data_IF_542512102553
#
_entry.id   IF_542512102553
#
_cell.length_a   1.000
_cell.length_b   1.000
_cell.length_c   1.000
_cell.angle_alpha   90.00
_cell.angle_beta   90.00
_cell.angle_gamma   90.00
#
_symmetry.space_group_name_H-M   'P 1'
#
loop_
_entity.id
_entity.type
_entity.pdbx_description
1 polymer ?
#
# COMPACT_ATOMS: atom_id res chain seq x y z
N UNK A 1 11.14 -11.54 -11.85
CA UNK A 1 10.79 -12.03 -10.18
C UNK A 1 10.70 -10.52 -8.99
N UNK A 2 10.19 -9.90 -8.62
CA UNK A 2 9.83 -8.61 -7.73
C UNK A 2 9.82 -8.68 -6.05
N UNK A 3 10.76 -7.74 -5.92
CA UNK A 3 11.44 -6.84 -4.28
C UNK A 3 10.48 -6.15 -4.07
N UNK A 4 9.22 -6.54 -2.97
CA UNK A 4 8.34 -5.69 -2.80
C UNK A 4 8.49 -5.37 -1.16
N UNK A 5 8.78 -3.83 -0.64
CA UNK A 5 8.56 -3.38 0.35
C UNK A 5 7.32 -2.82 0.78
N UNK A 6 6.62 -2.82 2.10
CA UNK A 6 5.57 -1.84 3.07
C UNK A 6 5.85 -0.84 2.82
N UNK A 7 5.42 -0.12 3.68
CA UNK A 7 4.72 1.21 4.02
C UNK A 7 6.42 1.90 4.64
N UNK A 8 6.34 2.98 4.16
CA UNK A 8 7.56 3.74 4.46
C UNK A 8 7.76 4.97 5.15
N UNK A 9 6.53 5.90 5.41
CA UNK A 9 6.41 6.97 5.80
C UNK A 9 7.68 8.10 6.12
N UNK A 10 7.92 7.68 4.41
CA UNK A 10 8.88 9.20 4.63
C UNK A 10 10.43 8.81 5.29
N UNK A 11 10.43 7.15 5.47
CA UNK A 11 11.79 6.87 5.41
C UNK A 11 12.95 6.55 4.61
N UNK A 12 13.40 7.45 3.73
CA UNK A 12 14.53 7.39 3.04
C UNK A 12 15.63 6.60 2.81
N UNK A 13 16.03 6.36 4.30
CA UNK A 13 17.61 5.63 4.52
C UNK A 13 16.58 3.67 3.84
N UNK A 14 15.44 3.20 4.47
CA UNK A 14 14.88 2.65 3.56
C UNK A 14 14.54 2.61 1.97
N UNK A 15 14.24 3.38 1.89
CA UNK A 15 13.85 3.12 0.17
C UNK A 15 15.16 3.41 -0.46
N UNK A 16 16.24 3.98 0.03
CA UNK A 16 17.18 3.81 -0.76
C UNK A 16 18.30 1.98 -0.19
N UNK A 17 18.03 1.29 1.12
CA UNK A 17 18.60 0.50 1.02
C UNK A 17 17.43 -0.55 0.41
N UNK A 18 16.26 -0.36 -0.33
CA UNK A 18 15.20 -1.12 -1.23
C UNK A 18 15.78 -1.13 -2.36
N UNK A 19 15.96 0.24 -2.84
CA UNK A 19 16.46 0.28 -4.42
C UNK A 19 18.29 -0.15 -4.16
N UNK A 20 18.78 -0.67 -3.62
CA UNK A 20 20.22 -0.83 -3.38
C UNK A 20 19.68 -2.13 -3.40
N UNK A 21 19.44 -3.20 -3.29
CA UNK A 21 18.95 -4.49 -2.79
C UNK A 21 18.11 -5.11 -4.46
N UNK A 22 18.74 -5.89 -4.70
CA UNK A 22 18.49 -6.67 -6.15
C UNK A 22 18.22 -6.00 -7.13
N UNK A 23 18.89 -4.54 -7.56
CA UNK A 23 18.57 -3.54 -8.44
C UNK A 23 17.93 -3.57 -9.94
N UNK A 24 18.58 -5.50 -10.23
CA UNK A 24 17.91 -5.89 -11.79
C UNK A 24 17.01 -6.16 -11.59
N UNK A 25 16.16 -6.56 -10.61
CA UNK A 25 14.60 -6.75 -10.20
C UNK A 25 13.28 -6.16 -10.33
N UNK A 26 12.34 -6.42 -10.24
CA UNK A 26 11.15 -5.82 -10.37
C UNK A 26 10.89 -5.07 -9.06
N UNK A 27 11.27 -3.58 -8.74
CA UNK A 27 10.71 -3.48 -7.41
C UNK A 27 8.88 -2.63 -7.54
N UNK A 28 8.59 -2.94 -6.25
CA UNK A 28 7.33 -2.42 -6.02
C UNK A 28 6.88 -1.88 -4.59
N UNK A 29 6.84 -0.83 -4.39
CA UNK A 29 5.95 -0.21 -3.01
C UNK A 29 4.40 -0.13 -2.56
N UNK A 30 3.68 -0.63 -1.37
CA UNK A 30 2.94 -0.96 -1.28
C UNK A 30 2.17 0.67 -0.72
N UNK A 31 2.46 1.72 -0.86
CA UNK A 31 2.12 3.02 0.04
C UNK A 31 2.49 3.74 0.82
N UNK A 32 1.92 4.71 1.36
CA UNK A 32 1.76 5.15 2.50
C UNK A 32 3.48 5.76 2.29
N UNK A 33 3.32 6.61 1.87
CA UNK A 33 5.05 6.91 1.41
C UNK A 33 5.48 8.38 2.21
N UNK A 34 4.09 9.45 3.18
CA UNK A 34 4.03 10.25 3.78
C UNK A 34 3.66 10.54 5.21
N UNK A 35 3.46 11.10 5.90
CA UNK A 35 2.81 10.98 7.12
C UNK A 35 3.48 10.37 8.51
N UNK A 36 5.02 10.64 8.37
CA UNK A 36 5.23 10.08 9.22
C UNK A 36 5.04 11.06 10.85
N UNK A 37 5.15 10.49 11.46
CA UNK A 37 4.89 11.02 13.29
C UNK A 37 6.30 11.63 14.11
N UNK A 38 7.46 10.84 13.20
CA UNK A 38 9.20 10.91 13.30
C UNK A 38 10.14 11.29 12.40
N UNK A 39 9.95 10.84 11.04
CA UNK A 39 10.40 11.89 9.96
C UNK A 39 10.03 13.28 9.93
N UNK A 40 11.13 14.39 9.51
CA UNK A 40 10.73 15.55 9.46
C UNK A 40 10.18 15.68 8.12
N UNK A 41 9.52 16.64 7.62
CA UNK A 41 8.80 16.47 6.22
C UNK A 41 9.39 16.87 4.82
N UNK A 42 10.91 17.59 5.37
CA UNK A 42 11.63 17.55 4.11
C UNK A 42 12.36 15.96 3.84
N UNK A 43 12.56 15.61 4.62
CA UNK A 43 13.26 14.23 4.21
C UNK A 43 12.08 13.50 3.70
N UNK A 44 10.74 13.31 4.33
CA UNK A 44 9.32 12.53 3.37
C UNK A 44 9.65 13.16 2.31
N UNK A 45 9.64 14.44 1.87
CA UNK A 45 9.50 14.78 0.33
C UNK A 45 10.65 14.71 -0.47
N UNK A 46 12.00 14.40 0.39
CA UNK A 46 13.06 13.42 -0.59
C UNK A 46 12.51 12.20 -0.76
N UNK A 47 12.16 11.24 0.11
CA UNK A 47 11.96 10.30 -0.09
C UNK A 47 10.62 10.07 -0.99
N UNK A 48 9.88 10.60 -0.71
CA UNK A 48 8.26 10.50 -2.24
C UNK A 48 9.04 11.26 -3.58
N UNK A 49 10.23 12.51 -3.52
CA UNK A 49 10.85 12.70 -4.69
C UNK A 49 11.61 10.89 -5.23
N UNK A 50 12.73 10.97 -4.81
CA UNK A 50 12.65 9.46 -5.23
C UNK A 50 11.98 8.20 -5.50
N UNK A 51 10.88 7.74 -4.92
CA UNK A 51 10.12 7.02 -4.99
C UNK A 51 9.05 7.58 -6.65
N UNK A 52 8.37 8.60 -6.74
CA UNK A 52 7.92 8.89 -8.30
C UNK A 52 9.21 8.86 -9.26
N UNK A 53 10.20 9.42 -8.89
CA UNK A 53 11.02 9.27 -10.27
C UNK A 53 11.61 7.77 -10.29
N UNK A 54 11.26 6.62 -9.66
CA UNK A 54 12.02 5.33 -9.72
C UNK A 54 11.08 5.06 -10.52
N UNK A 55 12.13 3.52 -11.37
CA UNK A 55 11.07 2.79 -12.06
C UNK A 55 10.30 2.01 -11.86
N UNK A 56 9.82 1.88 -10.59
CA UNK A 56 9.60 1.21 -9.27
C UNK A 56 7.89 1.53 -9.49
N UNK A 57 6.52 -0.26 -9.59
CA UNK A 57 5.76 0.00 -9.75
C UNK A 57 5.04 0.49 -7.98
N UNK A 58 3.83 1.47 -7.99
CA UNK A 58 3.97 2.34 -6.63
C UNK A 58 2.36 1.79 -6.69
N UNK A 59 1.91 1.53 -5.64
CA UNK A 59 0.71 1.69 -4.71
C UNK A 59 0.16 2.85 -4.24
N UNK A 60 -1.33 2.85 -3.89
CA UNK A 60 -1.58 3.74 -3.31
C UNK A 60 -2.05 3.38 -1.46
N UNK A 61 -1.30 4.26 -0.67
CA UNK A 61 -1.45 4.14 0.50
C UNK A 61 -3.27 4.75 1.30
N UNK A 62 -3.76 4.85 2.37
CA UNK A 62 -4.49 5.71 2.43
C UNK A 62 -3.63 6.54 3.34
N UNK A 63 -2.66 6.96 3.63
CA UNK A 63 -2.10 8.35 4.02
C UNK A 63 -1.61 8.94 2.78
N UNK A 64 -1.39 8.35 1.41
CA UNK A 64 -1.45 9.04 0.18
C UNK A 64 -2.55 9.38 -0.37
N UNK A 65 -3.58 8.84 -0.30
CA UNK A 65 -4.90 8.95 -1.09
C UNK A 65 -5.39 10.23 -0.20
N UNK A 66 -5.75 10.66 1.22
CA UNK A 66 -6.52 11.51 1.70
C UNK A 66 -5.53 13.07 1.66
N UNK A 67 -4.34 12.79 0.45
CA UNK A 67 -3.75 14.15 0.17
C UNK A 67 -4.63 15.00 -1.42
N UNK A 68 -5.44 14.16 -1.90
CA UNK A 68 -6.00 14.26 -3.43
C UNK A 68 -6.67 15.62 -2.96
N UNK A 69 -7.04 16.06 -4.17
CA UNK A 69 -7.76 17.14 -3.87
C UNK A 69 -9.06 17.66 -3.03
N UNK A 70 -9.90 15.97 -3.14
CA UNK A 70 -10.67 15.95 -2.72
C UNK A 70 -11.12 14.47 -2.01
N UNK A 71 -10.29 14.64 -0.81
CA UNK A 71 -10.08 13.03 0.05
C UNK A 71 -11.00 12.74 0.66
N UNK A 72 -11.40 11.07 0.50
CA UNK A 72 -12.61 10.46 1.46
C UNK A 72 -12.27 10.68 2.73
N UNK A 73 -11.51 10.64 3.09
CA UNK A 73 -11.23 10.76 4.84
C UNK A 73 -9.97 11.37 4.89
N UNK A 74 -9.34 11.37 6.36
CA UNK A 74 -8.26 12.06 6.99
C UNK A 74 -7.67 11.11 7.82
N UNK A 75 -6.48 10.92 7.20
CA UNK A 75 -5.46 10.03 8.52
C UNK A 75 -5.01 10.63 9.38
N UNK A 76 -4.78 10.32 10.80
CA UNK A 76 -3.43 11.09 11.75
C UNK A 76 -2.62 10.80 10.53
N UNK A 77 -1.86 11.87 11.43
CA UNK A 77 -0.67 12.21 10.85
C UNK A 77 -0.20 13.53 9.75
N UNK A 78 -1.70 13.61 9.22
CA UNK A 78 -1.77 14.91 7.89
C UNK A 78 -0.99 15.95 8.67
N UNK A 79 -0.01 16.31 7.49
CA UNK A 79 1.30 17.71 7.71
C UNK A 79 0.29 18.68 7.08
N UNK A 80 -0.10 19.79 7.86
CA UNK A 80 -1.11 20.79 7.26
C UNK A 80 0.10 21.52 6.38
N UNK A 81 1.41 22.23 6.84
CA UNK A 81 2.21 22.38 6.21
C UNK A 81 2.89 22.15 5.12
N UNK A 82 3.16 20.62 4.76
CA UNK A 82 3.49 19.86 3.43
C UNK A 82 2.28 19.64 2.79
N UNK A 83 1.11 19.81 3.24
CA UNK A 83 -0.45 19.64 2.44
C UNK A 83 -0.48 20.41 0.77
N UNK A 84 0.32 21.18 0.35
CA UNK A 84 0.53 21.92 -0.48
C UNK A 84 1.32 21.24 -1.24
N UNK A 85 2.28 20.90 -1.12
CA UNK A 85 3.34 20.03 -2.23
C UNK A 85 3.15 18.49 -2.20
N UNK A 86 2.64 17.78 -1.03
CA UNK A 86 2.08 16.15 -1.31
C UNK A 86 0.90 16.62 -2.12
N UNK A 87 -0.14 17.29 -2.30
CA UNK A 87 -1.17 17.68 -2.89
C UNK A 87 -0.64 17.80 -4.65
N UNK A 88 0.06 18.21 -5.24
CA UNK A 88 0.79 18.74 -6.44
C UNK A 88 1.30 17.46 -6.59
N UNK A 89 1.97 16.66 -5.80
CA UNK A 89 2.77 15.53 -6.01
C UNK A 89 2.09 14.48 -6.68
N UNK A 90 0.53 13.90 -5.48
CA UNK A 90 -0.17 13.02 -5.57
C UNK A 90 -1.10 13.16 -6.70
N UNK A 91 -1.84 14.35 -6.89
CA UNK A 91 -2.69 14.88 -8.29
C UNK A 91 -1.96 14.66 -9.44
N UNK A 92 -0.22 15.11 -10.01
CA UNK A 92 0.14 14.52 -10.93
C UNK A 92 -0.06 12.76 -10.93
N UNK A 93 0.22 12.62 -10.09
CA UNK A 93 0.78 10.73 -10.18
C UNK A 93 -0.78 10.26 -10.67
N UNK A 94 -1.58 10.66 -9.91
CA UNK A 94 -3.19 10.49 -10.11
C UNK A 94 -3.48 10.37 -11.82
N UNK A 95 -3.41 11.81 -12.11
CA UNK A 95 -3.61 12.15 -13.58
C UNK A 95 -2.93 11.57 -14.51
N UNK A 96 -1.51 10.97 -14.42
CA UNK A 96 -0.73 10.26 -14.97
C UNK A 96 -0.55 9.03 -14.87
N UNK A 97 -1.33 8.36 -13.88
CA UNK A 97 -1.89 7.14 -13.16
C UNK A 97 0.02 6.40 -12.54
N UNK A 98 0.70 7.13 -12.77
CA UNK A 98 2.05 6.79 -12.06
C UNK A 98 1.80 5.39 -10.96
N UNK A 99 0.94 5.74 -10.02
CA UNK A 99 0.60 4.75 -8.57
C UNK A 99 -0.71 4.37 -9.26
N UNK A 100 -0.69 3.01 -8.72
CA UNK A 100 -2.10 2.25 -9.09
C UNK A 100 -2.54 2.01 -8.06
N UNK A 101 -4.06 1.39 -7.51
CA UNK A 101 -4.66 0.84 -6.84
C UNK A 101 -4.37 -0.57 -6.19
N UNK A 102 -4.01 -1.64 -7.30
CA UNK A 102 -3.54 -3.05 -7.06
C UNK A 102 -2.33 -3.13 -7.99
N UNK A 103 -1.59 -4.16 -7.99
CA UNK A 103 -0.55 -4.77 -9.06
C UNK A 103 -0.52 -6.54 -8.91
N UNK A 104 -0.24 -7.12 -9.96
CA UNK A 104 -0.01 -8.83 -9.69
C UNK A 104 1.30 -8.72 -10.67
N UNK A 105 2.09 -10.07 -9.56
CA UNK A 105 3.52 -10.52 -9.98
C UNK A 105 3.30 -11.92 -9.40
N UNK A 106 4.07 -12.85 -9.88
CA UNK A 106 5.05 -14.07 -9.85
C UNK A 106 3.35 -14.79 -8.97
N UNK A 107 2.23 -14.57 -9.59
CA UNK A 107 0.75 -15.42 -8.59
C UNK A 107 0.63 -14.64 -7.56
N UNK A 108 1.00 -13.36 -6.97
CA UNK A 108 0.67 -13.17 -5.83
C UNK A 108 -0.07 -11.55 -6.18
N UNK A 109 -1.13 -10.94 -5.28
CA UNK A 109 -1.80 -9.85 -5.67
C UNK A 109 -1.29 -8.79 -4.66
N UNK A 110 -1.04 -7.74 -5.28
CA UNK A 110 -0.21 -6.46 -4.27
C UNK A 110 -1.16 -5.67 -4.45
N UNK A 111 -1.76 -5.38 -2.98
CA UNK A 111 -2.82 -4.01 -2.61
C UNK A 111 -2.08 -3.60 -0.84
N UNK A 112 -2.44 -2.35 -0.81
CA UNK A 112 -2.35 -1.61 0.10
C UNK A 112 -2.40 -2.46 1.59
N UNK A 113 -3.31 -2.62 2.14
CA UNK A 113 -4.00 -3.68 2.85
C UNK A 113 -4.14 -4.98 2.74
N UNK A 114 -4.14 -5.55 1.81
CA UNK A 114 -4.85 -6.69 1.53
C UNK A 114 -6.50 -6.75 1.01
N UNK A 115 -6.95 -7.84 0.89
CA UNK A 115 -8.55 -8.27 0.24
C UNK A 115 -9.48 -8.51 1.35
N UNK A 116 -10.10 -7.66 2.03
CA UNK A 116 -11.12 -8.46 2.73
C UNK A 116 -12.41 -9.52 1.64
N UNK A 117 -12.36 -10.62 2.52
CA UNK A 117 -13.07 -11.68 1.64
C UNK A 117 -14.56 -11.46 1.17
N UNK A 118 -14.77 -10.42 1.90
CA UNK A 118 -16.44 -10.14 1.27
C UNK A 118 -16.21 -9.17 0.30
N UNK A 119 -14.99 -8.30 0.08
CA UNK A 119 -14.94 -7.85 -0.84
C UNK A 119 -14.98 -8.24 -2.30
N UNK A 120 -15.12 -9.40 -2.49
CA UNK A 120 -15.13 -10.37 -3.75
C UNK A 120 -15.99 -11.52 -3.58
N UNK A 121 -16.76 -11.65 -4.96
CA UNK A 121 -17.52 -12.19 -5.06
C UNK A 121 -17.97 -13.46 -5.84
N UNK A 122 -16.71 -13.83 -6.94
CA UNK A 122 -15.91 -14.41 -7.28
C UNK A 122 -14.72 -15.14 -6.77
N UNK A 123 -14.37 -16.39 -7.38
CA UNK A 123 -12.64 -16.68 -7.44
C UNK A 123 -12.13 -16.02 -9.10
N UNK A 124 -10.49 -15.43 -8.49
CA UNK A 124 -9.78 -14.80 -9.52
C UNK A 124 -8.42 -14.63 -9.60
N UNK A 125 -8.12 -15.20 -10.59
CA UNK A 125 -6.33 -14.89 -10.73
C UNK A 125 -5.89 -13.67 -9.87
N UNK A 126 -4.61 -13.19 -9.72
CA UNK A 126 -4.09 -12.37 -8.96
C UNK A 126 -4.32 -11.02 -9.98
N UNK A 127 -3.98 -11.47 -11.48
CA UNK A 127 -4.21 -10.51 -12.38
C UNK A 127 -5.45 -9.82 -12.68
N UNK A 128 -6.45 -10.99 -12.61
CA UNK A 128 -7.75 -10.39 -12.97
C UNK A 128 -8.39 -9.59 -11.73
N UNK A 129 -7.90 -10.36 -10.40
CA UNK A 129 -8.12 -8.89 -9.48
C UNK A 129 -7.45 -7.98 -9.08
N UNK A 130 -6.26 -8.10 -9.53
CA UNK A 130 -5.52 -6.53 -9.96
C UNK A 130 -6.30 -5.50 -10.90
N UNK A 131 -6.74 -6.49 -12.22
CA UNK A 131 -7.32 -5.60 -12.58
C UNK A 131 -9.01 -5.28 -12.13
N UNK A 132 -9.58 -6.07 -12.04
CA UNK A 132 -11.13 -5.47 -11.49
C UNK A 132 -10.84 -4.37 -10.50
N UNK A 133 -9.72 -4.25 -9.53
CA UNK A 133 -9.51 -3.55 -8.57
C UNK A 133 -9.11 -1.89 -9.12
N UNK A 134 -8.18 -2.61 -9.83
CA UNK A 134 -7.38 -1.25 -10.82
C UNK A 134 -8.77 -0.29 -11.80
N UNK A 135 -10.01 -1.13 -12.33
CA UNK A 135 -11.10 -0.75 -13.00
C UNK A 135 -12.05 0.00 -11.98
N UNK A 136 -11.88 -1.03 -10.79
CA UNK A 136 -13.31 -0.02 -10.10
C UNK A 136 -12.70 1.29 -8.70
N UNK A 137 -11.22 1.19 -8.83
CA UNK A 137 -10.42 2.06 -7.55
C UNK A 137 -11.03 4.13 -8.55
N UNK A 138 -11.22 4.19 -10.08
CA UNK A 138 -11.57 5.56 -10.43
C UNK A 138 -12.73 5.82 -10.32
N UNK A 139 -14.16 4.85 -10.61
CA UNK A 139 -15.13 4.46 -10.63
C UNK A 139 -15.63 5.06 -9.10
N UNK A 140 -15.30 4.09 -8.23
CA UNK A 140 -15.76 4.74 -6.73
C UNK A 140 -14.75 6.01 -6.37
N UNK A 141 -13.64 6.17 -6.53
CA UNK A 141 -12.87 7.66 -6.41
C UNK A 141 -14.15 8.60 -6.57
N UNK A 142 -14.10 8.67 -7.93
CA UNK A 142 -15.73 9.95 -8.80
C UNK A 142 -16.48 9.55 -7.83
N UNK A 143 -17.06 8.41 -7.47
CA UNK A 143 -18.39 8.58 -6.68
C UNK A 143 -18.22 8.84 -5.24
N UNK A 144 -16.97 9.10 -4.90
CA UNK A 144 -16.66 9.63 -3.58
C UNK A 144 -16.90 8.27 -2.42
N UNK A 145 -16.67 7.23 -2.92
CA UNK A 145 -17.14 6.30 -2.48
C UNK A 145 -17.06 4.83 -2.23
N UNK A 146 -17.03 3.65 -1.81
CA UNK A 146 -17.47 2.35 -2.39
C UNK A 146 -16.49 1.65 -1.27
N UNK A 147 -16.78 0.22 -1.85
CA UNK A 147 -15.93 -1.07 -0.89
C UNK A 147 -14.71 -1.28 -0.89
N UNK A 148 -13.80 -0.11 -2.07
CA UNK A 148 -12.38 -0.65 -1.88
C UNK A 148 -12.04 0.90 -0.73
N UNK A 149 -12.88 1.76 -0.53
CA UNK A 149 -12.48 3.01 0.57
C UNK A 149 -13.26 2.64 1.91
N UNK A 150 -13.68 1.52 2.03
CA UNK A 150 -14.68 1.52 3.28
C UNK A 150 -12.95 1.17 4.43
N UNK A 151 -13.53 1.53 6.03
CA UNK A 151 -13.06 1.84 6.52
C UNK A 151 -13.68 1.02 8.03
N UNK A 152 -13.44 -0.31 8.50
CA UNK A 152 -13.97 -0.25 9.46
C UNK A 152 -13.81 -0.15 10.36
N UNK A 153 -14.72 -0.59 11.96
CA UNK A 153 -14.39 0.29 13.06
C UNK A 153 -13.93 0.02 13.79
N UNK A 154 -12.65 -1.50 13.45
CA UNK A 154 -11.89 -1.60 13.89
C UNK A 154 -10.09 -0.29 13.47
N UNK A 155 -10.72 0.18 13.07
CA UNK A 155 -9.67 1.12 11.86
C UNK A 155 -10.23 2.57 12.13
N UNK A 156 -11.31 2.77 13.17
CA UNK A 156 -12.16 3.91 13.17
C UNK A 156 -13.19 4.38 12.40
N UNK A 157 -13.56 3.98 11.45
CA UNK A 157 -14.61 4.09 10.55
C UNK A 157 -15.65 3.43 11.26
N UNK A 158 -17.39 3.34 10.20
CA UNK A 158 -18.51 2.72 10.47
C UNK A 158 -18.62 2.07 9.45
N UNK A 159 -17.82 1.71 8.63
CA UNK A 159 -18.14 0.16 7.43
C UNK A 159 -18.31 -0.74 7.67
N UNK A 160 -18.77 -1.98 7.17
CA UNK A 160 -18.82 -3.21 7.74
C UNK A 160 -17.60 -3.64 7.90
N UNK A 161 -16.45 -3.76 6.94
CA UNK A 161 -14.90 -4.28 6.98
C UNK A 161 -14.05 -3.01 6.46
N UNK A 162 -12.87 -3.63 6.25
CA UNK A 162 -11.47 -2.65 6.07
C UNK A 162 -12.01 -2.90 4.14
N UNK A 163 -11.74 -1.44 3.13
CA UNK A 163 -11.42 -1.86 1.92
C UNK A 163 -10.30 -2.29 1.83
N UNK A 164 -9.48 -2.45 0.38
CA UNK A 164 -7.99 -2.40 0.12
C UNK A 164 -7.13 -1.34 0.51
N UNK A 165 -7.30 -0.33 1.24
CA UNK A 165 -6.41 0.60 1.89
C UNK A 165 -6.82 0.94 3.48
N UNK A 166 -7.56 0.17 4.03
CA UNK A 166 -7.54 0.08 5.42
C UNK A 166 -7.84 -1.45 6.07
N UNK A 167 -8.05 -2.24 5.45
CA UNK A 167 -8.39 -3.49 6.21
C UNK A 167 -7.14 -3.81 6.74
N UNK A 168 -7.95 -4.61 7.68
CA UNK A 168 -6.41 -5.11 8.71
C UNK A 168 -6.81 -6.40 9.21
N UNK A 169 -6.88 -7.76 8.85
CA UNK A 169 -6.95 -9.20 9.32
C UNK A 169 -7.17 -8.72 10.57
N UNK A 170 -6.06 -8.74 11.32
CA UNK A 170 -5.56 -8.92 12.70
C UNK A 170 -7.03 -8.17 13.98
N UNK A 171 -7.25 -7.06 13.40
CA UNK A 171 -8.37 -6.36 14.39
C UNK A 171 -9.16 -6.25 13.92
N UNK A 172 -9.86 -7.27 12.90
CA UNK A 172 -11.32 -7.40 12.13
C UNK A 172 -11.42 -9.08 12.50
N UNK A 173 -10.39 -9.58 12.41
CA UNK A 173 -10.44 -11.20 13.31
C UNK A 173 -10.35 -11.86 12.00
N UNK A 174 -10.17 -11.57 11.03
CA UNK A 174 -10.58 -12.23 9.58
C UNK A 174 -9.38 -12.51 8.73
N UNK A 175 -9.15 -13.62 7.98
CA UNK A 175 -7.98 -13.87 6.91
C UNK A 175 -8.02 -12.87 5.63
N UNK A 176 -7.25 -12.61 4.78
CA UNK A 176 -7.24 -12.42 3.70
C UNK A 176 -8.06 -13.02 2.67
N UNK A 177 -8.93 -12.51 1.60
CA UNK A 177 -9.54 -13.25 0.36
C UNK A 177 -8.79 -14.48 0.17
N UNK A 178 -8.98 -15.37 0.68
CA UNK A 178 -8.31 -16.74 -0.58
C UNK A 178 -9.22 -16.73 -2.21
N UNK A 179 -10.20 -16.10 -2.65
CA UNK A 179 -11.05 -15.88 -3.65
C UNK A 179 -9.90 -15.18 -4.49
N UNK A 180 -8.80 -14.40 -4.46
CA UNK A 180 -7.73 -13.82 -5.17
C UNK A 180 -6.22 -14.24 -5.33
N UNK A 181 -6.71 -15.57 -5.24
CA UNK A 181 -4.78 -16.11 -4.93
C UNK A 181 -3.98 -15.69 -3.76
N UNK A 182 -2.86 -15.88 -3.93
CA UNK A 182 -1.41 -14.81 -2.19
C UNK A 182 -1.89 -14.01 -2.71
N UNK A 183 -1.34 -13.04 -1.61
CA UNK A 183 -1.80 -11.62 -1.34
C UNK A 183 -0.10 -11.34 -0.55
N UNK A 184 0.22 -10.24 -0.95
CA UNK A 184 0.88 -9.21 -0.50
C UNK A 184 0.92 -8.23 -0.10
N UNK A 185 0.80 -7.41 1.62
CA UNK A 185 0.67 -6.12 1.38
C UNK A 185 0.73 -5.41 2.36
N UNK A 186 0.62 -4.12 3.09
CA UNK A 186 1.11 -3.57 4.01
C UNK A 186 -0.04 -2.92 5.40
N UNK A 187 -0.45 -1.80 5.74
CA UNK A 187 -0.99 -0.99 6.38
C UNK A 187 -1.15 -1.70 7.67
N UNK A 188 -0.65 -2.72 7.80
CA UNK A 188 -1.18 -3.12 9.82
C UNK A 188 0.57 -3.57 9.96
N UNK A 189 0.93 -2.41 10.87
CA UNK A 189 1.99 -2.35 11.43
C UNK A 189 2.17 -3.67 12.10
N UNK A 190 3.49 -4.39 11.83
CA UNK A 190 4.18 -5.00 12.82
C UNK A 190 6.18 -5.05 13.03
N UNK A 191 6.08 -5.97 14.34
CA UNK A 191 7.69 -5.57 14.57
C UNK A 191 8.52 -6.33 13.38
N UNK A 192 7.74 -7.57 12.89
CA UNK A 192 8.52 -8.24 11.60
C UNK A 192 7.54 -8.61 11.15
N UNK A 193 7.55 -8.96 9.58
CA UNK A 193 6.90 -9.65 8.57
C UNK A 193 5.77 -10.89 9.32
N UNK A 194 4.63 -10.61 8.89
CA UNK A 194 3.84 -12.27 9.36
C UNK A 194 3.60 -12.87 7.46
N UNK A 195 4.12 -14.35 7.25
CA UNK A 195 4.22 -14.16 6.31
C UNK A 195 3.93 -16.12 6.44
N UNK A 196 2.47 -15.99 5.94
CA UNK A 196 2.09 -17.58 5.48
C UNK A 196 1.99 -17.98 3.48
N UNK A 197 1.68 -19.53 4.06
CA UNK A 197 1.70 -20.08 2.50
C UNK A 197 0.62 -18.74 1.61
N UNK A 198 -0.66 -18.17 1.81
CA UNK A 198 -1.19 -17.91 1.35
C UNK A 198 -0.94 -15.96 1.41
N UNK A 199 -0.62 -15.49 1.81
CA UNK A 199 -0.44 -14.36 2.44
C UNK A 199 0.81 -13.93 3.58
N UNK A 200 1.41 -12.30 2.47
CA UNK A 200 2.05 -11.88 3.73
C UNK A 200 2.07 -10.47 3.74
N UNK A 201 1.57 -10.01 5.56
CA UNK A 201 1.55 -8.47 5.83
C UNK A 201 3.03 -8.10 6.05
N UNK A 202 3.24 -7.12 5.18
CA UNK A 202 4.99 -6.59 5.40
C UNK A 202 5.05 -5.37 5.90
N UNK A 203 3.81 -4.70 6.52
CA UNK A 203 4.29 -3.23 7.31
C UNK A 203 5.41 -3.47 7.97
N UNK A 204 6.30 -2.88 8.25
CA UNK A 204 7.21 -3.08 9.51
C UNK A 204 7.58 -1.51 9.35
N UNK A 205 7.23 -0.21 9.07
CA UNK A 205 7.53 0.67 9.18
C UNK A 205 8.50 1.29 10.80
N UNK A 206 8.14 1.07 11.47
CA UNK A 206 8.75 1.63 12.89
C UNK A 206 9.78 0.59 13.34
N UNK A 207 9.91 -0.65 12.27
CA UNK A 207 10.65 -1.56 12.42
C UNK A 207 12.34 -0.99 12.15
N UNK A 208 13.25 -1.26 13.28
CA UNK A 208 14.90 -0.52 13.34
C UNK A 208 15.39 -0.97 11.41
N UNK A 209 14.93 -2.66 11.44
CA UNK A 209 15.39 -2.75 9.80
C UNK A 209 14.14 -2.64 8.84
N UNK A 210 15.07 -3.12 7.91
CA UNK A 210 14.59 -2.82 6.78
C UNK A 210 13.62 -4.45 6.06
N UNK A 211 12.79 -4.63 5.81
CA UNK A 211 12.27 -5.95 5.66
C UNK A 211 11.33 -5.67 4.06
N UNK A 212 11.73 -6.82 3.44
CA UNK A 212 11.26 -6.93 2.12
C UNK A 212 10.87 -7.96 2.09
N UNK A 213 9.82 -8.41 0.96
CA UNK A 213 9.49 -9.68 0.49
C UNK A 213 10.01 -9.99 -0.95
N UNK A 214 10.28 -11.82 -1.47
CA UNK A 214 11.03 -11.79 -2.17
C UNK A 214 10.10 -12.88 -2.74
N UNK A 215 9.32 -12.60 -3.86
CA UNK A 215 8.52 -13.04 -4.43
C UNK A 215 8.98 -14.46 -5.45
N UNK A 216 10.38 -14.47 -5.38
CA UNK A 216 10.90 -15.98 -5.89
C UNK A 216 11.27 -16.82 -4.91
N UNK A 217 11.31 -16.64 -3.51
CA UNK A 217 11.38 -17.20 -2.73
C UNK A 217 10.15 -17.55 -1.66
N UNK A 218 8.61 -16.50 -1.66
CA UNK A 218 7.88 -16.32 -1.09
C UNK A 218 8.13 -16.01 0.12
N UNK A 219 9.32 -15.19 0.47
CA UNK A 219 9.88 -15.30 2.07
C UNK A 219 10.34 -13.52 2.53
N UNK A 220 10.04 -13.38 3.39
CA UNK A 220 10.71 -11.70 3.67
C UNK A 220 11.83 -11.92 4.16
N UNK A 221 12.48 -11.16 3.69
CA UNK A 221 13.96 -10.64 3.68
C UNK A 221 14.14 -9.74 4.11
N UNK A 222 15.70 -9.64 5.18
CA UNK A 222 16.23 -8.56 5.73
C UNK A 222 17.00 -7.90 4.73
N UNK A 223 17.11 -6.62 4.73
CA UNK A 223 17.94 -6.06 4.14
C UNK A 223 19.03 -4.89 4.44
#
# INVERSE_FOLDING_TARGET
MAIIIGDLHGNITKAKAFFAHKREEIHICLGDYVDSFTEPGERQLQCLQLLIESQSLLLWGNHDLHYLPYPLWRCNGFQLGMAPIYRDIFAKALETGRIQAACAVDGWLCTHAGVHPALMGRDMTADEAAAFLNGEFPRQLAARGGPLFYVAAARGGTDPFGGIFWFDPFREGTEPSRMVGRQVFGHTERKMPHVTDHWACIDTVNSPQCWVFDTCTGQAVRI
#
